data_IF_587022510094
#
_entry.id   IF_587022510094
#
_cell.length_a   1.000
_cell.length_b   1.000
_cell.length_c   1.000
_cell.angle_alpha   90.00
_cell.angle_beta   90.00
_cell.angle_gamma   90.00
#
_symmetry.space_group_name_H-M   'P 1'
#
loop_
_entity.id
_entity.type
_entity.pdbx_description
1 polymer ?
#
# COMPACT_ATOMS: atom_id res chain seq x y z
N UNK A 1 13.14 -20.25 4.60
CA UNK A 1 12.62 -18.78 3.74
C UNK A 1 13.67 -18.33 3.24
N UNK A 2 13.46 -18.28 1.59
CA UNK A 2 14.56 -17.81 1.00
C UNK A 2 14.06 -16.02 0.90
N UNK A 3 15.57 -15.72 0.37
CA UNK A 3 16.07 -14.19 0.47
C UNK A 3 14.81 -13.55 0.19
N UNK A 4 14.55 -13.88 -1.07
CA UNK A 4 13.46 -13.33 -1.93
C UNK A 4 12.28 -13.72 -1.12
N UNK A 5 11.81 -14.49 -0.56
CA UNK A 5 10.39 -14.48 0.52
C UNK A 5 10.70 -13.48 1.46
N UNK A 6 11.87 -13.45 2.47
CA UNK A 6 12.36 -12.29 3.25
C UNK A 6 12.09 -10.86 2.59
N UNK A 7 12.49 -10.89 2.49
CA UNK A 7 12.42 -8.91 1.06
C UNK A 7 11.51 -8.82 0.56
N UNK A 8 10.02 -9.85 0.29
CA UNK A 8 9.00 -9.35 -0.20
C UNK A 8 8.11 -9.54 0.75
N UNK A 9 7.89 -10.19 2.44
CA UNK A 9 7.39 -9.93 3.27
C UNK A 9 7.88 -8.42 3.90
N UNK A 10 9.20 -8.00 4.03
CA UNK A 10 9.57 -7.15 4.48
C UNK A 10 8.82 -5.61 3.75
N UNK A 11 9.07 -5.72 2.19
CA UNK A 11 8.25 -4.83 1.34
C UNK A 11 6.34 -4.61 1.87
N UNK A 12 5.87 -5.96 2.05
CA UNK A 12 4.50 -5.91 2.71
C UNK A 12 4.11 -5.19 3.70
N UNK A 13 5.03 -5.83 4.58
CA UNK A 13 5.11 -4.99 6.49
C UNK A 13 5.04 -3.26 6.05
N UNK A 14 6.53 -2.91 5.18
CA UNK A 14 6.80 -1.16 5.21
C UNK A 14 5.31 -0.51 4.29
N UNK A 15 4.77 -1.54 3.41
CA UNK A 15 3.58 -0.75 2.79
C UNK A 15 2.52 -0.89 3.90
N UNK A 16 2.06 -1.55 4.09
CA UNK A 16 1.01 -2.07 4.89
C UNK A 16 1.14 -0.70 6.48
N UNK A 17 2.17 -0.61 6.96
CA UNK A 17 2.87 0.62 8.19
C UNK A 17 2.61 1.82 7.47
N UNK A 18 3.16 2.11 6.23
CA UNK A 18 3.13 3.41 5.72
C UNK A 18 2.04 3.93 5.46
N UNK A 19 0.67 3.12 4.99
CA UNK A 19 -0.81 2.95 4.29
C UNK A 19 -1.12 3.39 6.34
N UNK A 20 -1.17 2.61 7.03
CA UNK A 20 -1.79 2.65 8.18
C UNK A 20 -1.81 3.80 8.91
N UNK A 21 -0.57 4.09 8.98
CA UNK A 21 0.01 5.46 9.36
C UNK A 21 -1.01 6.73 8.64
N UNK A 22 -1.06 6.68 7.51
CA UNK A 22 -0.92 7.96 6.72
C UNK A 22 -3.17 7.99 6.69
N UNK A 23 -3.59 6.96 6.22
CA UNK A 23 -5.08 6.76 5.97
C UNK A 23 -6.41 6.88 7.39
N UNK A 24 -4.85 6.58 8.25
CA UNK A 24 -5.75 7.23 10.03
C UNK A 24 -5.71 8.88 10.25
N UNK A 25 -6.81 9.00 10.14
CA UNK A 25 -8.00 8.98 10.29
C UNK A 25 -8.27 9.11 8.62
N UNK A 26 -9.30 8.67 7.98
CA UNK A 26 -10.42 8.07 8.47
C UNK A 26 -10.67 6.51 8.61
N UNK A 27 -9.79 6.02 8.04
CA UNK A 27 -9.86 3.95 8.19
C UNK A 27 -9.48 4.37 10.18
N UNK A 28 -10.25 3.29 10.99
CA UNK A 28 -10.14 3.14 12.37
C UNK A 28 -9.25 2.37 12.80
N UNK A 29 -7.73 2.54 12.92
CA UNK A 29 -7.13 1.79 13.03
C UNK A 29 -6.56 1.65 14.34
N UNK A 30 -7.48 1.20 14.75
CA UNK A 30 -7.86 0.60 16.39
C UNK A 30 -7.92 -0.62 16.34
N UNK A 31 -8.11 -1.20 14.75
CA UNK A 31 -8.65 -2.25 14.62
C UNK A 31 -7.93 -2.35 13.50
N UNK A 32 -7.12 -2.06 12.51
CA UNK A 32 -6.90 -2.47 11.22
C UNK A 32 -5.13 -2.84 11.26
N UNK A 33 -4.75 -4.01 10.99
CA UNK A 33 -3.59 -4.11 11.24
C UNK A 33 -2.46 -3.71 9.54
N UNK A 34 -1.43 -4.09 9.65
CA UNK A 34 -0.24 -3.57 8.69
C UNK A 34 -0.93 -3.98 7.31
N UNK A 35 -1.43 -5.99 7.78
CA UNK A 35 -1.76 -7.27 6.89
C UNK A 35 -2.61 -6.54 6.25
N UNK A 36 -4.14 -6.02 6.74
CA UNK A 36 -5.54 -5.82 6.19
C UNK A 36 -5.08 -4.66 5.53
N UNK A 37 -4.58 -3.54 5.93
CA UNK A 37 -3.74 -2.36 4.75
C UNK A 37 -3.67 -3.04 3.84
N UNK A 38 -2.29 -3.48 3.38
CA UNK A 38 -1.83 -4.63 2.85
C UNK A 38 -2.95 -5.49 1.82
N UNK A 39 -4.13 -5.92 1.76
CA UNK A 39 -4.85 -6.41 1.81
C UNK A 39 -5.97 -5.82 0.91
N UNK A 40 -6.06 -4.46 1.48
CA UNK A 40 -7.09 -3.50 1.20
C UNK A 40 -6.61 -3.07 -0.33
N UNK A 41 -5.13 -3.04 -0.51
CA UNK A 41 -3.92 -2.36 -1.93
C UNK A 41 -4.16 -3.48 -2.74
N UNK A 42 -4.02 -4.80 -2.18
CA UNK A 42 -4.19 -5.90 -2.90
C UNK A 42 -5.62 -6.22 -3.67
N UNK A 43 -6.47 -5.80 -3.04
CA UNK A 43 -8.25 -5.69 -3.99
C UNK A 43 -8.01 -4.40 -5.23
N UNK A 44 -7.39 -3.59 -4.68
CA UNK A 44 -7.01 -2.61 -5.54
C UNK A 44 -6.24 -2.60 -6.76
N UNK A 45 -5.22 -3.65 -6.85
CA UNK A 45 -4.06 -3.76 -7.50
C UNK A 45 -3.70 -5.02 -8.19
N UNK A 46 -3.85 -5.52 -7.14
CA UNK A 46 -3.83 -7.20 -7.66
C UNK A 46 -3.01 -7.94 -6.67
N UNK A 47 -3.00 -8.70 -6.35
CA UNK A 47 -2.11 -9.78 -4.97
C UNK A 47 -0.32 -9.33 -5.50
N UNK A 48 0.79 -9.47 -6.32
CA UNK A 48 1.43 -9.05 -6.80
C UNK A 48 1.77 -7.75 -6.39
N UNK A 49 1.21 -6.50 -5.68
CA UNK A 49 2.25 -5.17 -5.39
C UNK A 49 3.46 -5.02 -5.93
N UNK A 50 4.24 -4.29 -6.44
CA UNK A 50 5.75 -3.95 -5.92
C UNK A 50 6.19 -2.76 -6.38
N UNK A 51 6.92 -2.53 -5.46
CA UNK A 51 7.82 -1.33 -6.00
C UNK A 51 7.82 -0.24 -6.93
N UNK A 52 7.83 -0.95 -8.28
CA UNK A 52 7.76 -0.76 -9.44
C UNK A 52 6.25 -0.35 -10.32
N UNK A 53 5.67 -1.12 -9.50
CA UNK A 53 4.06 -1.09 -9.85
C UNK A 53 3.39 0.21 -9.11
N UNK A 54 3.66 0.92 -7.96
CA UNK A 54 3.79 1.76 -6.84
C UNK A 54 4.23 3.05 -7.80
N UNK A 55 5.32 2.88 -7.97
CA UNK A 55 5.92 3.58 -8.73
C UNK A 55 5.69 4.37 -10.13
N UNK A 56 4.58 3.78 -10.58
CA UNK A 56 3.70 3.41 -11.99
C UNK A 56 2.46 3.98 -11.64
N UNK A 57 1.97 4.63 -10.82
CA UNK A 57 0.80 4.58 -10.31
C UNK A 57 0.41 6.33 -10.61
N UNK A 58 -0.95 6.41 -11.36
CA UNK A 58 -1.72 7.55 -11.55
C UNK A 58 -2.18 8.08 -10.35
N UNK A 59 -3.03 9.70 -10.28
CA UNK A 59 -4.08 10.43 -9.82
C UNK A 59 -4.93 9.09 -9.58
N UNK A 60 -5.36 8.64 -10.73
CA UNK A 60 -6.76 7.78 -10.54
C UNK A 60 -6.39 6.42 -10.06
N UNK A 61 -5.45 5.95 -9.80
CA UNK A 61 -4.86 4.78 -9.34
C UNK A 61 -4.97 4.56 -7.52
N UNK A 62 -4.65 6.49 -7.43
CA UNK A 62 -4.49 6.69 -6.18
C UNK A 62 -6.04 6.94 -5.71
N UNK A 63 -7.23 7.15 -6.50
CA UNK A 63 -8.68 7.15 -6.13
C UNK A 63 -9.10 5.93 -5.81
N UNK A 64 -8.51 4.89 -6.82
CA UNK A 64 -9.11 3.66 -7.12
C UNK A 64 -8.68 2.45 -5.61
N UNK A 65 -7.49 3.17 -5.17
CA UNK A 65 -6.89 2.37 -3.61
C UNK A 65 -7.62 3.26 -2.79
N UNK A 66 -8.19 4.46 -2.56
CA UNK A 66 -8.91 5.19 -1.56
C UNK A 66 -10.24 4.42 -1.50
N UNK A 67 -10.56 4.28 -2.26
CA UNK A 67 -12.34 3.80 -2.68
C UNK A 67 -12.20 2.48 -2.13
N UNK A 68 -11.17 1.70 -2.51
CA UNK A 68 -11.04 0.24 -1.62
C UNK A 68 -10.65 0.36 0.03
N UNK A 69 -9.98 1.05 0.30
CA UNK A 69 -9.50 1.26 1.55
C UNK A 69 -11.29 1.25 2.61
N UNK A 70 -11.79 2.60 1.71
CA UNK A 70 -13.38 2.43 2.30
C UNK A 70 -13.98 1.57 2.82
N UNK A 71 -14.00 0.80 1.22
CA UNK A 71 -15.00 -0.05 1.13
C UNK A 71 -14.57 -1.46 2.26
N UNK A 72 -13.17 -1.87 2.06
CA UNK A 72 -12.64 -2.61 2.72
C UNK A 72 -13.08 -2.34 4.46
N UNK A 73 -12.28 -1.44 4.99
CA UNK A 73 -12.90 -0.54 6.38
C UNK A 73 -14.54 -0.57 6.41
N UNK A 74 -15.41 -0.07 5.74
CA UNK A 74 -16.76 -0.20 5.86
C UNK A 74 -16.99 1.49 6.32
N UNK A 75 -15.54 2.16 6.22
CA UNK A 75 -15.65 3.55 6.41
C UNK A 75 -15.47 4.76 4.94
N UNK A 76 -15.21 6.22 5.61
CA UNK A 76 -15.03 7.10 4.50
C UNK A 76 -13.59 7.02 3.76
N UNK A 77 -13.84 6.85 2.37
CA UNK A 77 -12.60 6.80 1.81
C UNK A 77 -11.77 7.82 1.96
N UNK A 78 -10.31 7.67 2.24
CA UNK A 78 -9.12 8.63 2.66
C UNK A 78 -8.86 9.48 1.91
N UNK A 79 -8.62 10.61 1.45
CA UNK A 79 -8.30 11.05 0.36
C UNK A 79 -7.06 11.13 -0.37
N UNK A 80 -7.18 10.94 -1.76
CA UNK A 80 -6.27 10.16 -2.44
C UNK A 80 -4.73 11.11 -2.30
N UNK A 81 -4.41 12.28 -1.81
CA UNK A 81 -3.43 12.77 -1.17
C UNK A 81 -2.63 11.93 -0.10
N UNK A 82 -3.39 11.17 0.90
CA UNK A 82 -2.74 10.30 1.25
C UNK A 82 -2.50 9.02 1.28
N UNK A 83 -3.20 8.68 -0.15
CA UNK A 83 -2.74 7.45 -0.60
C UNK A 83 -1.13 7.61 -1.11
N UNK A 84 -1.46 8.79 -1.69
CA UNK A 84 0.02 9.51 -2.89
C UNK A 84 0.98 9.39 -2.15
N UNK A 85 0.87 9.92 -0.61
CA UNK A 85 1.88 10.18 0.01
C UNK A 85 2.41 8.85 1.22
N UNK A 86 0.91 7.84 0.97
CA UNK A 86 1.64 6.49 1.69
C UNK A 86 2.67 5.82 0.73
N UNK A 87 2.29 6.08 -0.79
CA UNK A 87 2.91 5.74 -1.84
C UNK A 87 4.59 5.79 -1.71
N UNK A 88 4.50 7.71 -1.16
CA UNK A 88 6.00 7.89 -1.49
C UNK A 88 6.80 7.68 -0.15
N UNK A 89 6.33 7.48 0.82
CA UNK A 89 7.17 6.88 1.74
C UNK A 89 7.15 5.75 2.09
N UNK A 90 6.52 4.30 1.23
CA UNK A 90 6.37 3.02 1.05
C UNK A 90 7.82 3.42 -0.01
N UNK A 91 7.87 3.84 -1.05
CA UNK A 91 8.73 3.88 -2.04
C UNK A 91 10.38 4.61 -1.53
N UNK A 92 10.01 5.85 -0.49
CA UNK A 92 11.44 6.28 0.13
C UNK A 92 12.14 4.82 0.62
N UNK A 93 11.67 4.18 1.59
CA UNK A 93 11.61 2.90 2.09
C UNK A 93 12.24 1.39 0.99
N UNK A 94 11.45 1.35 -0.02
CA UNK A 94 11.53 0.17 -0.97
C UNK A 94 11.62 0.75 -2.30
N UNK A 95 12.34 1.51 -2.92
CA UNK A 95 12.46 2.27 -4.45
C UNK A 95 12.46 1.30 -4.89
N UNK A 96 11.50 1.50 -6.22
CA UNK A 96 11.89 0.71 -7.87
C UNK A 96 12.56 -0.08 -7.98
N UNK A 97 12.44 -1.34 -8.11
CA UNK A 97 13.85 -2.59 -8.93
C UNK A 97 14.20 -3.00 -7.23
N UNK A 98 14.03 -2.69 -6.31
CA UNK A 98 14.12 -3.24 -5.02
C UNK A 98 14.07 -5.19 -4.18
N UNK A 99 13.04 -5.30 -5.15
CA UNK A 99 12.71 -6.84 -5.19
C UNK A 99 13.02 -7.62 -6.38
N UNK A 100 14.24 -7.48 -7.18
CA UNK A 100 14.68 -7.91 -8.29
C UNK A 100 13.78 -7.89 -9.46
N UNK A 101 12.10 -6.78 -9.36
CA UNK A 101 11.05 -6.67 -10.45
C UNK A 101 11.77 -6.39 -11.74
N UNK A 102 11.80 -6.90 -12.94
CA UNK A 102 11.41 -6.59 -14.04
C UNK A 102 10.60 -4.84 -14.07
N UNK A 103 11.25 -3.79 -14.96
CA UNK A 103 10.34 -3.20 -15.42
C UNK A 103 9.75 -3.42 -16.36
#
# INVERSE_FOLDING_TARGET
MSEKQALRADFESAMGEEFGDLVSPPVPFFEASPHECCEAIWKALGDEVTPTMLESLTDSDFQKIAVAFGNWFECEAPPAMQIAEAVARTLSRWPAGSLDESA
#
